data_IF_226446548860
#
_entry.id   IF_226446548860
#
_cell.length_a   1.000
_cell.length_b   1.000
_cell.length_c   1.000
_cell.angle_alpha   90.00
_cell.angle_beta   90.00
_cell.angle_gamma   90.00
#
_symmetry.space_group_name_H-M   'P 1'
#
loop_
_entity.id
_entity.type
_entity.pdbx_description
1 polymer ?
#
# COMPACT_ATOMS: atom_id res chain seq x y z
N UNK A 1 -49.31 8.85 -2.80
CA UNK A 1 -50.11 8.69 -4.36
C UNK A 1 -49.61 7.36 -4.89
N UNK A 2 -50.42 6.82 -5.15
CA UNK A 2 -50.07 5.12 -6.23
C UNK A 2 -48.71 5.62 -6.89
N UNK A 3 -47.55 4.73 -7.09
CA UNK A 3 -46.92 4.77 -8.29
C UNK A 3 -46.73 4.76 -9.69
N UNK A 4 -48.06 5.19 -10.05
CA UNK A 4 -48.63 4.87 -11.21
C UNK A 4 -48.68 3.26 -11.33
N UNK A 5 -49.19 2.63 -9.87
CA UNK A 5 -49.61 1.39 -10.33
C UNK A 5 -51.14 1.06 -9.76
N UNK A 6 -52.06 0.31 -10.30
CA UNK A 6 -53.28 1.16 -10.44
C UNK A 6 -54.11 1.07 -11.58
N UNK A 7 -55.44 1.14 -11.46
CA UNK A 7 -56.64 1.57 -11.97
C UNK A 7 -56.62 3.37 -11.74
N UNK A 8 -57.13 3.81 -13.35
CA UNK A 8 -57.46 5.54 -13.33
C UNK A 8 -58.24 5.72 -11.93
N UNK A 9 -59.49 4.60 -12.47
CA UNK A 9 -60.87 5.07 -12.07
C UNK A 9 -61.50 3.75 -11.67
N UNK A 10 -62.06 3.59 -10.65
CA UNK A 10 -62.42 2.47 -10.50
C UNK A 10 -64.00 2.22 -10.84
N UNK A 11 -64.58 3.16 -11.55
CA UNK A 11 -65.91 2.53 -12.32
C UNK A 11 -65.65 1.63 -13.40
N UNK A 12 -65.93 1.08 -13.53
CA UNK A 12 -66.01 0.43 -15.19
C UNK A 12 -65.42 -1.18 -14.49
N UNK A 13 -64.40 -1.27 -13.65
CA UNK A 13 -64.32 -2.18 -13.85
C UNK A 13 -64.52 -3.60 -12.86
N UNK A 14 -66.08 -3.52 -12.44
CA UNK A 14 -66.33 -4.29 -11.47
C UNK A 14 -65.98 -4.03 -9.79
N UNK A 15 -64.74 -4.46 -9.49
CA UNK A 15 -63.73 -3.61 -8.31
C UNK A 15 -64.18 -2.42 -7.68
N UNK A 16 -63.67 -3.14 -6.18
CA UNK A 16 -63.90 -1.70 -5.35
C UNK A 16 -62.27 -0.75 -5.54
N UNK A 17 -61.10 -1.17 -7.08
CA UNK A 17 -60.13 -0.47 -6.88
C UNK A 17 -59.25 -0.45 -6.09
N UNK A 18 -59.16 -1.74 -5.14
CA UNK A 18 -58.41 -1.45 -3.60
C UNK A 18 -56.83 -2.15 -4.59
N UNK A 19 -55.84 -1.45 -4.30
CA UNK A 19 -54.33 -1.50 -4.94
C UNK A 19 -53.53 -2.33 -3.67
N UNK A 20 -53.23 -3.96 -3.61
CA UNK A 20 -52.35 -4.45 -2.50
C UNK A 20 -50.61 -4.14 -3.13
N UNK A 21 -49.69 -3.96 -2.54
CA UNK A 21 -48.33 -4.13 -2.42
C UNK A 21 -48.06 -5.46 -3.24
N UNK A 22 -47.73 -6.56 -3.67
CA UNK A 22 -46.90 -7.76 -3.62
C UNK A 22 -45.79 -7.93 -2.60
N UNK A 23 -46.11 -8.76 -1.65
CA UNK A 23 -45.33 -8.99 -0.63
C UNK A 23 -44.25 -10.21 -1.05
N UNK A 24 -44.22 -10.48 -2.07
CA UNK A 24 -43.63 -11.68 -2.67
C UNK A 24 -42.25 -10.57 -3.87
N UNK A 25 -42.72 -9.61 -4.06
CA UNK A 25 -42.17 -8.58 -4.97
C UNK A 25 -40.47 -8.48 -4.27
N UNK A 26 -39.22 -8.99 -4.32
CA UNK A 26 -37.88 -8.42 -3.88
C UNK A 26 -37.64 -7.52 -4.59
N UNK A 27 -37.70 -5.82 -4.48
CA UNK A 27 -37.01 -4.96 -4.53
C UNK A 27 -35.52 -5.16 -4.72
N UNK A 28 -35.18 -4.68 -5.83
CA UNK A 28 -33.42 -4.82 -6.25
C UNK A 28 -32.77 -4.30 -5.30
N UNK A 29 -31.81 -4.68 -4.49
CA UNK A 29 -30.90 -3.93 -3.99
C UNK A 29 -30.24 -3.44 -4.18
N UNK A 30 -29.95 -1.85 -4.06
CA UNK A 30 -29.24 -0.68 -4.72
C UNK A 30 -27.36 -1.19 -4.55
N UNK A 31 -27.21 -1.61 -3.14
CA UNK A 31 -26.18 -2.47 -3.32
C UNK A 31 -25.99 -4.09 -3.57
N UNK A 32 -25.84 -4.41 -4.61
CA UNK A 32 -26.08 -5.79 -5.09
C UNK A 32 -23.95 -6.35 -4.96
N UNK A 33 -23.61 -5.70 -4.30
CA UNK A 33 -21.88 -6.30 -4.22
C UNK A 33 -21.81 -6.00 -3.23
N UNK A 34 -20.91 -6.86 -2.11
CA UNK A 34 -19.98 -6.65 -1.22
C UNK A 34 -19.10 -6.21 -1.41
N UNK A 35 -18.57 -5.90 -2.37
CA UNK A 35 -17.49 -5.40 -3.24
C UNK A 35 -17.47 -3.72 -3.71
N UNK A 36 -16.78 -3.20 -3.62
CA UNK A 36 -16.42 -1.77 -3.63
C UNK A 36 -16.72 -1.55 -5.33
N UNK A 37 -17.33 -0.46 -5.47
CA UNK A 37 -17.63 -0.10 -7.00
C UNK A 37 -16.68 -0.32 -8.05
N UNK A 38 -16.55 -1.25 -9.18
CA UNK A 38 -15.64 -1.26 -10.05
C UNK A 38 -14.67 0.19 -10.15
N UNK A 39 -15.18 1.37 -10.29
CA UNK A 39 -14.84 2.32 -10.68
C UNK A 39 -13.77 2.86 -10.14
N UNK A 40 -13.43 2.82 -8.46
CA UNK A 40 -12.34 3.12 -8.13
C UNK A 40 -11.38 2.22 -8.60
N UNK A 41 -10.37 3.23 -9.30
CA UNK A 41 -8.92 2.56 -9.78
C UNK A 41 -8.00 2.27 -8.55
N UNK A 42 -8.18 3.16 -7.75
CA UNK A 42 -7.21 2.97 -6.40
C UNK A 42 -7.98 1.84 -5.50
N UNK A 43 -8.72 1.02 -5.72
CA UNK A 43 -9.02 0.09 -5.14
C UNK A 43 -8.49 -1.49 -5.81
N UNK A 44 -8.33 -1.29 -7.22
CA UNK A 44 -7.36 -2.11 -7.77
C UNK A 44 -6.51 -2.24 -7.28
N UNK A 45 -5.36 -1.41 -6.99
CA UNK A 45 -3.90 -1.21 -6.37
C UNK A 45 -3.50 -2.11 -5.56
N UNK A 46 -3.01 -3.02 -5.67
CA UNK A 46 -2.10 -3.78 -4.64
C UNK A 46 -1.57 -2.66 -3.39
N UNK A 47 -2.17 -2.68 -2.26
CA UNK A 47 -1.54 -2.35 -0.76
C UNK A 47 -1.04 -2.85 -0.06
N UNK A 48 0.42 -3.27 -0.08
CA UNK A 48 1.00 -4.00 1.02
C UNK A 48 0.41 -3.88 2.30
N UNK A 49 0.57 -4.41 3.03
CA UNK A 49 -0.21 -4.47 4.64
C UNK A 49 1.27 -3.91 4.87
N UNK A 50 0.53 -2.60 6.02
CA UNK A 50 1.85 -1.88 6.25
C UNK A 50 1.91 -2.30 8.30
N UNK A 51 3.30 -3.07 8.42
CA UNK A 51 3.69 -2.98 9.48
C UNK A 51 3.15 -2.41 10.94
N UNK A 52 2.50 -2.60 11.49
CA UNK A 52 2.84 -1.80 13.42
C UNK A 52 3.79 -1.72 14.14
N UNK A 53 4.06 -0.46 14.33
CA UNK A 53 5.58 -0.41 15.00
C UNK A 53 5.25 -0.76 16.39
N UNK A 54 4.09 -0.26 16.99
CA UNK A 54 4.07 -0.69 18.15
C UNK A 54 4.06 -2.22 18.39
N UNK A 55 3.42 -3.14 17.55
CA UNK A 55 3.21 -4.53 17.95
C UNK A 55 4.86 -4.94 17.48
N UNK A 56 5.48 -4.51 16.60
CA UNK A 56 7.30 -4.78 16.41
C UNK A 56 8.19 -4.33 18.10
N UNK A 57 7.57 -3.32 18.71
CA UNK A 57 8.61 -2.97 19.54
C UNK A 57 8.15 -4.13 20.76
N UNK A 58 6.89 -4.26 20.94
CA UNK A 58 6.33 -5.24 21.73
C UNK A 58 6.99 -6.65 21.56
N UNK A 59 7.66 -7.23 20.15
CA UNK A 59 8.03 -8.71 20.32
C UNK A 59 9.45 -8.30 20.72
N UNK A 60 9.99 -7.15 19.90
CA UNK A 60 11.38 -7.13 20.41
C UNK A 60 11.91 -7.22 22.35
N UNK A 61 10.44 -6.27 22.52
CA UNK A 61 10.64 -6.04 24.27
C UNK A 61 10.27 -7.56 25.26
N UNK A 62 9.58 -8.29 24.27
CA UNK A 62 9.00 -9.73 24.84
C UNK A 62 10.46 -10.56 24.18
N UNK A 63 11.07 -10.26 23.75
CA UNK A 63 12.29 -11.05 23.59
C UNK A 63 13.32 -10.80 24.70
N UNK A 64 13.59 -9.90 24.98
CA UNK A 64 14.50 -9.38 25.95
C UNK A 64 13.73 -9.72 27.16
N UNK A 65 12.66 -10.21 27.51
CA UNK A 65 12.06 -10.56 29.05
C UNK A 65 12.06 -12.15 28.44
N UNK A 66 11.90 -12.92 27.51
CA UNK A 66 11.88 -14.26 27.52
C UNK A 66 13.50 -14.62 28.14
N UNK A 67 14.24 -13.72 27.66
CA UNK A 67 15.33 -14.15 28.23
C UNK A 67 16.07 -14.38 29.11
N UNK A 68 15.67 -13.19 29.95
CA UNK A 68 15.54 -12.63 31.25
C UNK A 68 14.72 -13.88 32.01
N UNK A 69 13.73 -14.31 31.28
CA UNK A 69 13.16 -15.58 31.78
C UNK A 69 13.54 -16.88 31.83
N UNK A 70 14.43 -17.16 30.78
CA UNK A 70 15.27 -18.55 30.57
C UNK A 70 16.53 -18.15 31.77
N UNK A 71 17.22 -16.80 31.71
CA UNK A 71 18.13 -16.85 32.85
C UNK A 71 17.37 -17.37 34.23
N UNK A 72 16.02 -16.80 34.45
CA UNK A 72 15.42 -17.26 36.05
C UNK A 72 15.30 -18.49 36.00
N UNK A 73 14.82 -18.92 35.17
CA UNK A 73 14.56 -20.53 35.56
C UNK A 73 15.80 -21.27 35.40
N UNK A 74 17.17 -21.21 35.00
CA UNK A 74 18.02 -21.60 35.31
C UNK A 74 18.81 -21.63 36.76
N UNK A 75 18.73 -20.22 36.90
CA UNK A 75 19.29 -20.00 38.59
C UNK A 75 18.01 -20.79 39.79
N UNK A 76 16.97 -20.52 39.09
CA UNK A 76 15.90 -21.52 40.02
C UNK A 76 16.41 -23.08 40.18
N UNK A 77 16.82 -23.73 38.85
CA UNK A 77 17.45 -25.18 38.97
C UNK A 77 18.60 -25.13 39.07
N UNK A 78 19.59 -24.53 39.69
CA UNK A 78 20.95 -24.16 40.10
C UNK A 78 20.25 -23.61 41.78
N UNK A 79 19.30 -23.44 42.30
CA UNK A 79 18.60 -23.57 43.92
C UNK A 79 19.54 -22.05 44.41
N UNK A 80 19.77 -20.85 43.69
CA UNK A 80 20.47 -19.68 44.07
C UNK A 80 19.79 -18.86 44.36
N UNK A 81 19.98 -17.99 45.76
CA UNK A 81 19.11 -17.28 46.20
C UNK A 81 18.33 -16.19 45.68
N UNK A 82 17.43 -15.79 45.94
CA UNK A 82 16.05 -15.05 45.52
C UNK A 82 16.45 -13.89 45.28
N UNK A 83 17.13 -13.01 45.79
CA UNK A 83 17.60 -11.93 45.54
C UNK A 83 19.00 -11.75 44.53
N UNK A 84 19.80 -12.57 44.81
CA UNK A 84 20.95 -12.65 43.81
C UNK A 84 20.52 -13.17 42.66
N UNK A 85 19.33 -13.98 42.17
CA UNK A 85 18.03 -14.20 40.99
C UNK A 85 18.31 -13.08 40.51
N UNK A 86 17.31 -11.96 41.55
CA UNK A 86 16.27 -10.62 40.79
C UNK A 86 17.66 -9.77 40.57
N UNK A 87 19.02 -9.80 41.39
CA UNK A 87 19.86 -8.84 41.17
C UNK A 87 20.72 -9.27 39.44
N UNK A 88 21.09 -10.48 39.29
CA UNK A 88 21.71 -11.00 38.09
C UNK A 88 20.48 -10.79 36.68
N UNK A 89 19.05 -11.43 37.26
CA UNK A 89 18.19 -10.87 36.42
C UNK A 89 18.16 -9.43 35.58
N UNK A 90 18.30 -8.96 36.92
CA UNK A 90 17.89 -6.85 36.66
C UNK A 90 19.48 -6.34 36.00
N UNK A 91 20.39 -6.87 35.97
CA UNK A 91 21.66 -6.74 35.19
C UNK A 91 20.98 -7.22 33.85
N UNK A 92 20.71 -8.05 33.89
CA UNK A 92 20.90 -9.08 32.11
C UNK A 92 19.85 -7.87 31.61
N UNK A 93 18.93 -8.01 32.05
CA UNK A 93 17.82 -6.67 31.60
C UNK A 93 17.99 -5.61 31.02
N UNK A 94 19.13 -4.81 32.22
CA UNK A 94 19.57 -3.56 31.79
C UNK A 94 20.45 -3.57 30.17
N UNK A 95 21.70 -4.65 30.24
CA UNK A 95 22.64 -4.85 29.50
C UNK A 95 21.94 -5.17 27.83
N UNK A 96 20.51 -6.17 27.83
CA UNK A 96 20.03 -6.46 26.59
C UNK A 96 19.25 -5.45 26.30
N UNK A 97 18.39 -4.89 26.82
CA UNK A 97 17.73 -2.88 26.33
C UNK A 97 19.27 -2.13 25.95
N UNK A 98 20.14 -1.84 26.98
CA UNK A 98 21.10 -0.77 26.09
C UNK A 98 21.65 -1.54 24.53
N UNK A 99 21.75 -2.95 24.69
CA UNK A 99 22.01 -3.51 23.21
C UNK A 99 21.13 -3.38 22.65
N UNK A 100 19.42 -3.28 23.21
CA UNK A 100 18.16 -3.22 21.63
C UNK A 100 18.35 -1.58 21.33
N UNK A 101 18.90 -0.70 22.02
CA UNK A 101 18.90 0.17 21.96
C UNK A 101 19.77 0.51 21.02
N UNK A 102 21.25 0.28 21.17
CA UNK A 102 22.13 0.85 20.65
C UNK A 102 22.28 0.21 19.01
N UNK A 103 21.24 -1.20 18.63
CA UNK A 103 20.95 -2.04 17.53
C UNK A 103 19.42 -1.06 16.75
N UNK A 104 19.01 0.39 17.46
CA UNK A 104 17.95 0.61 16.84
C UNK A 104 18.60 1.93 16.14
N UNK A 105 19.58 2.57 17.45
CA UNK A 105 20.26 3.48 17.07
C UNK A 105 21.51 3.56 15.61
N UNK A 106 22.15 2.54 15.60
CA UNK A 106 22.93 2.24 14.83
C UNK A 106 22.31 1.91 13.60
N UNK A 107 22.68 2.64 12.42
CA UNK A 107 22.75 2.76 11.17
C UNK A 107 22.99 1.10 10.29
N UNK A 108 21.45 0.87 9.81
CA UNK A 108 21.19 -0.74 9.16
C UNK A 108 22.05 -1.01 8.50
N UNK A 109 23.28 -0.55 7.85
CA UNK A 109 24.59 -1.53 7.56
C UNK A 109 25.71 -2.26 8.37
N UNK A 110 25.65 -2.46 9.93
CA UNK A 110 26.54 -3.41 10.08
C UNK A 110 25.82 -4.04 11.55
N UNK A 111 25.52 -5.30 11.50
CA UNK A 111 25.47 -6.39 12.08
C UNK A 111 24.46 -6.25 13.44
N UNK A 112 23.78 -7.11 13.34
CA UNK A 112 23.21 -7.70 14.51
C UNK A 112 21.42 -8.41 14.11
N UNK A 113 21.97 -9.44 14.51
CA UNK A 113 20.95 -10.50 13.72
C UNK A 113 20.80 -10.40 12.35
N UNK A 114 20.33 -10.99 11.46
CA UNK A 114 20.58 -11.08 10.41
C UNK A 114 18.77 -10.99 10.10
N UNK A 115 18.03 -10.39 8.93
CA UNK A 115 16.17 -10.65 8.90
C UNK A 115 16.10 -12.04 9.28
N UNK A 116 15.16 -12.20 10.10
CA UNK A 116 15.19 -14.11 11.15
C UNK A 116 14.07 -14.67 9.77
N UNK A 117 15.67 -15.41 9.33
CA UNK A 117 15.32 -16.57 8.10
C UNK A 117 14.01 -17.13 8.14
N UNK A 118 13.52 -17.64 9.75
CA UNK A 118 12.51 -18.35 9.95
C UNK A 118 11.33 -17.92 10.65
N UNK A 119 10.87 -16.43 10.22
CA UNK A 119 9.79 -15.77 10.73
C UNK A 119 8.78 -16.74 10.67
N UNK A 120 7.97 -17.46 11.76
CA UNK A 120 7.25 -18.41 12.00
C UNK A 120 5.72 -17.56 11.27
N UNK A 121 4.78 -18.77 10.80
CA UNK A 121 3.44 -17.64 9.80
C UNK A 121 2.34 -16.97 10.46
N UNK A 122 3.00 -16.78 11.87
CA UNK A 122 2.09 -15.83 12.88
C UNK A 122 2.31 -14.54 12.90
N UNK A 123 3.58 -14.61 12.78
CA UNK A 123 4.32 -13.05 12.94
C UNK A 123 4.18 -12.61 11.99
N UNK A 124 2.32 -11.58 11.63
CA UNK A 124 2.40 -11.56 10.84
C UNK A 124 3.01 -9.75 10.07
N UNK A 125 3.59 -9.02 11.25
CA UNK A 125 3.79 -7.70 11.10
C UNK A 125 5.06 -7.85 10.66
N UNK A 126 6.09 -8.72 11.58
CA UNK A 126 7.60 -8.96 11.29
C UNK A 126 7.68 -9.66 9.80
N UNK A 127 6.70 -10.50 8.93
CA UNK A 127 6.68 -11.18 7.56
C UNK A 127 6.57 -9.67 6.91
N UNK A 128 5.46 -9.19 7.12
CA UNK A 128 5.39 -7.87 6.20
C UNK A 128 6.43 -6.55 5.88
N UNK A 129 7.00 -6.38 7.57
CA UNK A 129 8.26 -5.59 7.75
C UNK A 129 9.77 -5.68 6.67
N UNK A 130 9.98 -7.36 7.16
CA UNK A 130 10.54 -8.15 6.30
C UNK A 130 10.55 -7.84 4.53
N UNK A 131 9.52 -8.30 4.30
CA UNK A 131 8.53 -8.20 3.03
C UNK A 131 9.07 -6.97 2.19
N UNK A 132 8.58 -5.64 2.87
CA UNK A 132 8.75 -4.37 2.57
C UNK A 132 10.68 -4.40 2.57
N UNK A 133 11.11 -4.65 3.24
CA UNK A 133 12.42 -4.44 2.88
C UNK A 133 13.31 -5.38 1.78
N UNK A 134 12.88 -6.32 1.52
CA UNK A 134 13.36 -7.12 0.48
C UNK A 134 12.13 -6.91 -0.86
N UNK A 135 11.47 -6.11 -0.81
CA UNK A 135 10.57 -5.68 -1.81
C UNK A 135 11.80 -4.11 -2.77
N UNK A 136 12.01 -3.40 -1.44
CA UNK A 136 13.12 -2.31 -1.63
C UNK A 136 14.46 -2.26 -1.82
N UNK A 137 14.85 -3.83 -1.42
CA UNK A 137 15.87 -4.19 -1.73
C UNK A 137 16.32 -4.66 -3.11
N UNK A 138 15.10 -5.05 -3.61
CA UNK A 138 14.98 -5.85 -5.25
C UNK A 138 14.93 -4.54 -5.87
N UNK A 139 13.79 -3.21 -5.71
CA UNK A 139 13.89 -2.57 -6.63
C UNK A 139 14.88 -1.95 -6.71
N UNK A 140 15.71 -1.78 -5.70
CA UNK A 140 17.29 -0.73 -5.50
C UNK A 140 18.07 -1.51 -6.96
N UNK A 141 18.12 -3.52 -6.60
CA UNK A 141 19.14 -4.09 -7.65
C UNK A 141 18.66 -4.16 -9.09
N UNK A 142 17.04 -4.17 -8.59
CA UNK A 142 16.45 -3.99 -10.02
C UNK A 142 16.62 -1.72 -10.84
N UNK A 143 17.59 -1.19 -10.18
CA UNK A 143 17.60 0.36 -10.38
C UNK A 143 16.13 0.90 -11.07
N UNK A 144 15.22 0.30 -10.26
CA UNK A 144 13.85 0.80 -10.05
C UNK A 144 13.98 2.53 -9.12
N UNK A 145 13.44 4.18 -9.51
CA UNK A 145 13.21 4.44 -9.29
C UNK A 145 12.07 4.49 -7.61
N UNK A 146 12.58 5.22 -6.88
CA UNK A 146 11.43 5.42 -5.68
C UNK A 146 9.87 6.33 -6.32
N UNK A 147 10.10 6.74 -7.03
CA UNK A 147 9.21 7.25 -7.87
C UNK A 147 8.75 7.24 -9.57
N UNK A 148 8.73 5.54 -9.30
CA UNK A 148 8.05 4.94 -10.58
C UNK A 148 6.59 4.78 -10.35
N UNK A 149 6.50 5.31 -11.54
CA UNK A 149 5.09 5.43 -11.98
C UNK A 149 4.80 4.12 -13.04
N UNK A 150 3.74 3.25 -12.44
CA UNK A 150 3.51 2.27 -13.41
C UNK A 150 2.75 2.88 -14.86
N UNK A 151 2.98 2.86 -15.98
CA UNK A 151 2.32 3.23 -16.93
C UNK A 151 3.26 4.44 -17.38
N UNK A 152 4.41 5.16 -16.68
CA UNK A 152 5.28 6.46 -16.52
C UNK A 152 6.39 6.12 -17.77
N UNK A 153 6.73 4.94 -18.12
CA UNK A 153 7.43 4.30 -19.32
C UNK A 153 6.82 5.00 -20.73
N UNK A 154 5.44 4.35 -20.83
CA UNK A 154 4.62 4.41 -21.90
C UNK A 154 4.38 6.10 -22.36
N UNK A 155 3.87 6.29 -21.30
CA UNK A 155 3.80 8.01 -20.74
C UNK A 155 4.88 8.66 -21.79
N UNK A 156 5.84 8.71 -21.31
CA UNK A 156 7.01 9.50 -21.55
C UNK A 156 7.31 9.06 -23.41
N UNK A 157 7.18 7.74 -23.55
CA UNK A 157 7.71 7.81 -24.75
C UNK A 157 6.18 8.02 -25.81
N UNK A 158 5.18 7.97 -25.65
CA UNK A 158 3.66 8.74 -26.07
C UNK A 158 4.36 10.52 -26.44
N UNK A 159 4.84 11.08 -25.14
CA UNK A 159 5.38 12.67 -24.87
C UNK A 159 6.48 13.13 -26.12
N UNK A 160 7.38 12.16 -25.77
CA UNK A 160 8.48 11.88 -26.45
C UNK A 160 7.96 12.39 -28.31
N UNK A 161 7.50 11.39 -28.92
CA UNK A 161 6.58 10.38 -29.88
C UNK A 161 6.00 12.17 -30.52
N UNK A 162 5.18 12.45 -29.69
CA UNK A 162 3.92 13.79 -29.88
C UNK A 162 5.05 15.47 -30.13
N UNK A 163 6.25 15.22 -28.92
CA UNK A 163 6.65 16.34 -29.44
C UNK A 163 8.00 15.81 -30.36
N UNK A 164 8.18 15.37 -31.06
CA UNK A 164 8.92 15.04 -32.18
C UNK A 164 8.35 15.30 -33.81
N UNK A 165 7.12 14.98 -33.55
CA UNK A 165 6.27 15.25 -34.51
C UNK A 165 5.78 16.70 -34.32
N UNK A 166 5.97 16.94 -33.24
CA UNK A 166 5.38 18.56 -33.59
C UNK A 166 6.76 19.64 -33.78
N UNK A 167 7.66 19.23 -33.37
CA UNK A 167 8.97 19.67 -34.04
C UNK A 167 9.18 19.46 -35.62
N UNK A 168 8.87 18.26 -36.01
CA UNK A 168 8.84 18.15 -37.62
C UNK A 168 7.87 19.10 -38.45
N UNK A 169 6.42 19.11 -37.43
CA UNK A 169 5.76 20.08 -37.90
C UNK A 169 5.82 21.63 -37.72
N UNK A 170 6.50 21.95 -36.76
CA UNK A 170 6.96 23.46 -36.72
C UNK A 170 8.22 23.58 -37.91
N UNK A 171 8.98 22.62 -38.02
CA UNK A 171 10.31 23.13 -38.91
C UNK A 171 9.77 22.63 -40.24
N UNK A 172 8.43 22.31 -40.59
CA UNK A 172 7.87 22.50 -42.52
C UNK A 172 7.03 23.92 -42.31
N UNK A 173 6.50 24.55 -41.08
CA UNK A 173 6.53 26.13 -41.01
C UNK A 173 7.19 26.83 -40.89
N UNK A 174 8.07 26.76 -40.49
CA UNK A 174 9.99 27.72 -40.59
C UNK A 174 10.68 27.56 -42.01
N UNK A 175 10.48 26.73 -42.58
CA UNK A 175 11.28 26.33 -43.86
C UNK A 175 10.40 27.21 -45.43
N UNK A 176 9.06 27.25 -44.74
CA UNK A 176 7.95 27.63 -45.65
C UNK A 176 7.83 29.28 -45.49
N UNK A 177 8.21 30.15 -44.45
CA UNK A 177 8.08 31.18 -43.96
C UNK A 177 9.37 31.74 -45.06
N UNK A 178 10.42 31.20 -44.89
CA UNK A 178 11.35 31.89 -44.78
C UNK A 178 11.56 31.26 -46.55
N UNK A 179 11.44 30.55 -47.11
CA UNK A 179 11.33 30.10 -48.40
C UNK A 179 11.00 31.55 -49.31
N UNK A 180 9.13 31.52 -48.49
CA UNK A 180 8.60 32.30 -49.18
C UNK A 180 8.91 34.13 -48.50
N UNK A 181 9.84 34.51 -47.94
CA UNK A 181 10.54 36.17 -47.74
C UNK A 181 11.94 35.47 -48.64
N UNK A 182 12.21 34.75 -49.13
CA UNK A 182 13.83 34.67 -49.91
C UNK A 182 12.71 34.41 -51.60
N UNK A 183 11.79 34.19 -51.65
CA UNK A 183 11.31 34.29 -52.71
C UNK A 183 10.73 35.91 -53.07
N UNK A 184 9.95 36.24 -52.21
CA UNK A 184 9.57 37.67 -52.06
C UNK A 184 10.85 38.83 -52.09
N UNK A 185 11.78 38.59 -51.40
CA UNK A 185 13.02 39.17 -52.00
C UNK A 185 14.15 39.02 -52.99
N UNK A 186 13.34 38.20 -53.86
CA UNK A 186 13.62 37.94 -55.40
C UNK A 186 13.23 38.66 -56.47
N UNK A 187 11.72 39.10 -56.08
CA UNK A 187 10.99 39.75 -56.67
C UNK A 187 10.77 41.36 -57.04
N UNK A 188 12.02 41.95 -56.12
CA UNK A 188 12.08 43.58 -55.79
C UNK A 188 13.35 43.43 -56.24
N UNK A 189 13.86 43.40 -57.67
CA UNK A 189 14.67 43.81 -58.25
C UNK A 189 14.93 43.63 -59.59
#
# INVERSE_FOLDING_TARGET
>A
MSDNVGLSTPRGSGTSGYVQRNLAHMRPRDNAAPYAPRNDVDTLRHKPRQPDKGLLEHERKREVEVKVFELRDKLEEEEVDEEEIDSRCGELRKKLLAEMEKNQAGDGRRGGVGPKRNLKMHQVHELADAKIKESERLRQALKISKDYEEGGHWRRQEERLKKSLEQEAGGVTDGVKDEGERERSRDRY
#
